data_IF_786703111765
#
_entry.id   IF_786703111765
#
_cell.length_a   1.000
_cell.length_b   1.000
_cell.length_c   1.000
_cell.angle_alpha   90.00
_cell.angle_beta   90.00
_cell.angle_gamma   90.00
#
_symmetry.space_group_name_H-M   'P 1'
#
loop_
_entity.id
_entity.type
_entity.pdbx_description
1 polymer ?
#
# COMPACT_ATOMS: atom_id res chain seq x y z
N UNK A 1 28.23 -42.81 74.21
CA UNK A 1 28.21 -42.32 72.75
C UNK A 1 28.03 -40.80 72.27
N UNK A 2 28.81 -39.97 72.72
CA UNK A 2 28.66 -38.90 72.13
C UNK A 2 30.81 -38.25 71.98
N UNK A 3 31.68 -39.32 72.17
CA UNK A 3 32.80 -38.44 71.57
C UNK A 3 33.15 -38.37 70.26
N UNK A 4 32.41 -39.22 69.92
CA UNK A 4 32.86 -39.69 68.20
C UNK A 4 32.36 -38.53 67.61
N UNK A 5 31.00 -38.21 67.72
CA UNK A 5 30.17 -37.32 67.08
C UNK A 5 31.53 -36.05 66.99
N UNK A 6 31.45 -35.61 68.15
CA UNK A 6 32.58 -34.50 68.67
C UNK A 6 33.62 -34.37 67.68
N UNK A 7 34.59 -35.55 67.49
CA UNK A 7 35.50 -35.72 66.60
C UNK A 7 35.36 -35.11 65.16
N UNK A 8 33.76 -35.85 64.41
CA UNK A 8 33.93 -35.36 63.22
C UNK A 8 33.40 -34.03 63.31
N UNK A 9 32.49 -33.42 64.09
CA UNK A 9 32.11 -32.01 64.06
C UNK A 9 33.10 -30.73 63.74
N UNK A 10 34.58 -30.95 63.77
CA UNK A 10 35.21 -29.59 62.94
C UNK A 10 35.20 -30.00 61.48
N UNK A 11 35.07 -31.30 61.09
CA UNK A 11 35.53 -31.48 60.03
C UNK A 11 33.91 -31.35 59.16
N UNK A 12 33.05 -31.77 59.45
CA UNK A 12 31.76 -31.71 58.67
C UNK A 12 31.87 -29.88 59.03
N UNK A 13 32.07 -29.55 59.61
CA UNK A 13 31.86 -27.75 59.80
C UNK A 13 33.09 -27.17 58.52
N UNK A 14 33.86 -27.45 58.09
CA UNK A 14 34.87 -27.16 57.28
C UNK A 14 34.12 -27.95 55.84
N UNK A 15 33.81 -28.67 55.84
CA UNK A 15 32.86 -29.00 54.50
C UNK A 15 31.96 -27.96 54.03
N UNK A 16 31.26 -27.83 55.48
CA UNK A 16 30.11 -26.87 55.13
C UNK A 16 30.32 -25.90 54.65
N UNK A 17 31.52 -25.11 55.60
CA UNK A 17 31.80 -23.56 54.98
C UNK A 17 32.12 -23.82 53.33
N UNK A 18 33.03 -24.83 52.65
CA UNK A 18 33.67 -25.12 51.84
C UNK A 18 32.07 -24.92 50.79
N UNK A 19 31.77 -25.64 51.00
CA UNK A 19 30.35 -25.81 50.13
C UNK A 19 29.42 -24.13 50.06
N UNK A 20 29.07 -23.88 51.36
CA UNK A 20 28.92 -22.41 51.30
C UNK A 20 28.86 -21.57 50.50
N UNK A 21 30.60 -22.04 50.71
CA UNK A 21 31.61 -20.43 50.10
C UNK A 21 31.50 -20.45 48.53
N UNK A 22 31.93 -21.55 47.96
CA UNK A 22 31.19 -22.39 46.35
C UNK A 22 29.84 -22.08 46.05
N UNK A 23 28.47 -22.24 46.88
CA UNK A 23 27.64 -22.05 46.31
C UNK A 23 27.16 -20.42 46.28
N UNK A 24 27.85 -19.70 47.28
CA UNK A 24 27.62 -18.34 47.07
C UNK A 24 28.66 -17.74 46.28
N UNK A 25 29.26 -18.38 46.05
CA UNK A 25 30.41 -17.44 44.71
C UNK A 25 29.29 -17.53 43.22
N UNK A 26 28.93 -18.86 43.33
CA UNK A 26 28.04 -19.30 42.70
C UNK A 26 26.89 -18.14 42.19
N UNK A 27 25.97 -18.53 43.16
CA UNK A 27 24.77 -17.53 43.06
C UNK A 27 24.81 -16.01 42.89
N UNK A 28 25.75 -15.63 43.40
CA UNK A 28 26.44 -13.91 43.40
C UNK A 28 26.99 -13.54 41.72
N UNK A 29 27.36 -14.54 41.37
CA UNK A 29 27.74 -14.27 39.74
C UNK A 29 26.54 -14.32 39.37
N UNK A 30 25.76 -15.47 39.31
CA UNK A 30 24.36 -15.63 38.47
C UNK A 30 23.41 -14.84 38.58
N UNK A 31 23.25 -13.43 39.67
CA UNK A 31 22.36 -12.65 40.13
C UNK A 31 23.08 -11.36 38.92
N UNK A 32 24.52 -11.21 39.48
CA UNK A 32 25.17 -10.63 38.57
C UNK A 32 24.83 -10.37 36.93
N UNK A 33 25.13 -11.38 36.79
CA UNK A 33 24.86 -11.48 34.78
C UNK A 33 23.43 -11.29 34.82
N UNK A 34 22.10 -12.07 35.31
CA UNK A 34 21.03 -11.81 35.25
C UNK A 34 20.58 -9.93 35.57
N UNK A 35 21.10 -9.74 35.74
CA UNK A 35 20.54 -8.12 36.14
C UNK A 35 21.56 -7.65 35.49
N UNK A 36 22.30 -7.46 34.77
CA UNK A 36 23.31 -6.88 33.57
C UNK A 36 21.91 -7.23 32.25
N UNK A 37 21.72 -8.64 32.05
CA UNK A 37 21.10 -9.19 31.02
C UNK A 37 19.79 -8.06 30.91
N UNK A 38 19.36 -8.53 32.67
CA UNK A 38 17.88 -7.92 31.87
C UNK A 38 17.94 -6.35 32.42
N UNK A 39 18.94 -5.26 32.44
CA UNK A 39 19.26 -3.78 32.27
C UNK A 39 19.55 -3.70 30.52
N UNK A 40 20.13 -5.09 29.94
CA UNK A 40 20.13 -4.44 28.53
C UNK A 40 19.41 -4.31 27.68
N UNK A 41 18.30 -5.81 27.95
CA UNK A 41 16.88 -6.21 27.35
C UNK A 41 16.03 -4.80 28.02
N UNK A 42 15.67 -4.46 28.50
CA UNK A 42 14.64 -3.32 28.82
C UNK A 42 15.07 -2.10 28.08
N UNK A 43 16.87 -1.80 28.36
CA UNK A 43 17.15 -0.77 27.40
C UNK A 43 16.64 -0.85 26.16
N UNK A 44 16.85 -2.19 25.36
CA UNK A 44 17.00 -2.17 24.16
C UNK A 44 15.46 -2.55 23.48
N UNK A 45 14.37 -3.30 24.54
CA UNK A 45 13.29 -2.41 24.09
C UNK A 45 12.42 -1.73 24.54
N UNK A 46 12.80 -0.39 25.27
CA UNK A 46 12.49 0.86 25.19
C UNK A 46 12.86 1.57 23.64
N UNK A 47 14.11 1.42 23.54
CA UNK A 47 14.64 1.71 22.09
C UNK A 47 13.36 1.31 20.82
N UNK A 48 13.65 0.38 20.98
CA UNK A 48 12.43 -0.39 19.85
C UNK A 48 10.88 -0.33 20.01
N UNK A 49 10.77 0.30 21.16
CA UNK A 49 9.36 0.88 21.32
C UNK A 49 9.65 2.31 20.90
N UNK A 50 10.51 2.75 21.11
CA UNK A 50 10.81 4.65 20.62
C UNK A 50 10.80 4.36 18.90
N UNK A 51 11.45 3.44 18.53
CA UNK A 51 11.95 3.54 16.93
C UNK A 51 10.82 2.91 16.12
N UNK A 52 9.77 2.10 17.12
CA UNK A 52 8.00 1.79 16.59
C UNK A 52 7.44 3.13 16.23
N UNK A 53 7.31 3.62 17.26
CA UNK A 53 6.73 5.20 17.40
C UNK A 53 6.94 6.17 16.45
N UNK A 54 8.10 6.27 16.16
CA UNK A 54 9.24 7.52 15.32
C UNK A 54 8.81 6.74 13.73
N UNK A 55 8.21 5.27 13.73
CA UNK A 55 8.10 5.07 12.17
C UNK A 55 6.67 5.15 12.42
N UNK A 56 5.89 5.06 12.81
CA UNK A 56 4.56 4.91 13.03
C UNK A 56 4.49 6.51 12.94
N UNK A 57 4.69 7.45 12.98
CA UNK A 57 4.32 8.77 12.91
C UNK A 57 4.95 9.31 11.81
N UNK A 58 6.12 8.42 10.82
CA UNK A 58 6.60 9.24 9.85
C UNK A 58 5.76 8.32 8.45
N UNK A 59 5.03 7.47 8.91
CA UNK A 59 3.73 6.80 8.17
C UNK A 59 2.88 7.37 7.99
N UNK A 60 2.55 7.74 8.95
CA UNK A 60 1.12 8.20 9.43
C UNK A 60 1.18 10.16 8.48
N UNK A 61 2.42 10.46 8.86
CA UNK A 61 3.19 11.78 7.70
C UNK A 61 3.07 11.29 6.48
N UNK A 62 3.00 10.37 5.69
CA UNK A 62 3.51 10.23 4.43
C UNK A 62 1.60 9.58 3.74
N UNK A 63 1.04 9.03 4.62
CA UNK A 63 -0.59 8.57 4.33
C UNK A 63 -1.33 10.12 4.35
N UNK A 64 -0.83 10.85 5.04
CA UNK A 64 -1.86 12.61 5.27
C UNK A 64 -1.65 13.10 4.18
N UNK A 65 -0.31 13.30 3.34
CA UNK A 65 0.34 13.93 2.54
C UNK A 65 0.06 13.47 0.82
N UNK A 66 -0.50 11.86 0.83
CA UNK A 66 -1.03 10.94 -0.16
C UNK A 66 -2.76 11.62 0.04
N UNK A 67 -3.02 11.56 0.98
CA UNK A 67 -4.35 11.95 1.11
C UNK A 67 -5.13 12.89 0.58
N UNK A 68 -4.27 14.00 1.16
CA UNK A 68 -4.33 15.08 0.63
C UNK A 68 -4.29 15.44 -0.86
N UNK A 69 -3.32 14.41 -1.35
CA UNK A 69 -2.91 14.84 -3.34
C UNK A 69 -4.19 14.70 -3.73
N UNK A 70 -4.92 13.01 -3.69
CA UNK A 70 -5.83 12.03 -3.54
C UNK A 70 -6.83 12.80 -3.82
N UNK A 71 -7.30 13.87 -2.39
CA UNK A 71 -8.46 14.60 -2.38
C UNK A 71 -8.24 15.49 -3.50
N UNK A 72 -7.22 16.52 -3.93
CA UNK A 72 -7.03 17.73 -5.01
C UNK A 72 -7.23 17.02 -5.93
N UNK A 73 -6.87 15.71 -6.37
CA UNK A 73 -7.11 15.27 -7.94
C UNK A 73 -8.37 15.08 -8.13
N UNK A 74 -9.16 14.32 -6.99
CA UNK A 74 -10.57 14.08 -7.48
C UNK A 74 -11.89 15.60 -7.34
N UNK A 75 -11.15 16.79 -6.64
CA UNK A 75 -11.48 17.71 -6.94
C UNK A 75 -11.21 18.51 -8.34
N UNK A 76 -10.48 18.35 -8.72
CA UNK A 76 -9.81 18.90 -10.40
C UNK A 76 -10.70 17.78 -11.54
N UNK A 77 -10.78 16.64 -10.99
CA UNK A 77 -11.54 15.66 -11.90
C UNK A 77 -13.00 15.98 -12.12
N UNK A 78 -13.49 16.61 -10.86
CA UNK A 78 -14.66 16.95 -10.74
C UNK A 78 -14.93 18.19 -11.34
N UNK A 79 -14.28 18.81 -11.42
CA UNK A 79 -14.28 20.53 -11.70
C UNK A 79 -13.38 20.68 -13.24
N UNK A 80 -12.95 19.58 -14.11
CA UNK A 80 -12.67 19.11 -15.15
C UNK A 80 -14.18 18.39 -15.76
N UNK A 81 -14.77 17.50 -14.99
CA UNK A 81 -16.28 16.80 -15.47
C UNK A 81 -17.60 18.22 -15.50
N UNK A 82 -17.25 18.80 -14.51
CA UNK A 82 -18.10 20.19 -14.60
C UNK A 82 -18.40 20.86 -15.71
N UNK A 83 -16.84 21.35 -16.48
CA UNK A 83 -16.28 21.98 -17.20
C UNK A 83 -17.06 21.59 -18.85
N UNK A 84 -16.41 20.45 -19.01
CA UNK A 84 -16.83 19.37 -19.69
C UNK A 84 -18.36 19.54 -20.12
N UNK A 85 -19.16 18.33 -18.80
CA UNK A 85 -20.27 18.63 -19.37
C UNK A 85 -21.04 19.63 -20.16
N UNK A 86 -21.01 20.72 -19.37
CA UNK A 86 -21.80 22.16 -19.74
C UNK A 86 -21.33 22.43 -21.18
N UNK A 87 -19.58 22.48 -22.22
CA UNK A 87 -18.48 22.67 -23.02
C UNK A 87 -19.92 21.77 -24.32
N UNK A 88 -19.74 20.03 -23.82
CA UNK A 88 -20.37 19.33 -24.64
C UNK A 88 -21.92 19.31 -24.71
N UNK A 89 -22.39 19.74 -23.39
CA UNK A 89 -24.22 20.18 -23.87
C UNK A 89 -24.49 21.48 -24.85
N UNK A 90 -23.68 22.45 -24.43
CA UNK A 90 -23.19 23.72 -25.16
C UNK A 90 -23.06 23.17 -26.77
N UNK A 91 -22.36 22.32 -26.94
CA UNK A 91 -21.88 21.97 -28.89
C UNK A 91 -23.25 20.75 -29.00
N UNK A 92 -23.90 20.27 -28.40
CA UNK A 92 -24.62 19.17 -28.94
C UNK A 92 -25.97 19.73 -29.64
N UNK A 93 -25.88 20.74 -28.81
CA UNK A 93 -27.07 22.01 -29.30
C UNK A 93 -26.75 22.48 -30.64
N UNK A 94 -25.64 22.63 -30.88
CA UNK A 94 -24.89 23.74 -32.03
C UNK A 94 -24.90 22.91 -33.33
N UNK A 95 -24.38 21.33 -32.96
CA UNK A 95 -24.36 20.22 -33.94
C UNK A 95 -26.09 19.36 -34.17
N UNK A 96 -26.51 19.70 -35.23
CA UNK A 96 -28.50 19.31 -36.05
C UNK A 96 -27.92 17.68 -36.21
N UNK A 97 -27.20 17.20 -36.19
CA UNK A 97 -27.03 15.53 -35.33
C UNK A 97 -26.74 15.02 -34.54
N UNK A 98 -26.32 16.11 -33.74
CA UNK A 98 -26.53 15.14 -31.96
C UNK A 98 -27.82 16.03 -31.34
N UNK A 99 -28.77 16.96 -32.02
CA UNK A 99 -29.88 17.14 -31.08
C UNK A 99 -31.09 16.82 -31.68
N UNK A 100 -31.56 16.16 -32.88
CA UNK A 100 -32.08 15.53 -33.34
C UNK A 100 -31.77 13.65 -33.00
N UNK A 101 -32.77 13.41 -32.39
CA UNK A 101 -33.09 11.79 -31.72
C UNK A 101 -33.02 11.24 -32.63
N UNK A 102 -33.45 11.29 -34.37
CA UNK A 102 -34.08 10.25 -34.86
C UNK A 102 -32.65 10.42 -36.19
N UNK A 103 -31.93 11.57 -35.78
CA UNK A 103 -30.52 11.11 -36.70
C UNK A 103 -28.92 11.34 -35.51
N UNK A 104 -29.18 10.61 -34.24
CA UNK A 104 -28.36 10.21 -33.33
C UNK A 104 -27.51 9.35 -33.75
N UNK A 105 -26.21 9.14 -32.68
CA UNK A 105 -24.77 8.12 -33.09
C UNK A 105 -25.53 7.12 -32.95
N UNK A 106 -25.28 6.56 -34.20
CA UNK A 106 -25.73 5.28 -34.58
C UNK A 106 -25.08 4.06 -33.44
N UNK A 107 -26.38 3.08 -33.02
CA UNK A 107 -25.22 1.76 -31.83
C UNK A 107 -23.87 1.34 -32.31
N UNK A 108 -23.81 1.35 -33.91
CA UNK A 108 -22.47 0.61 -34.07
C UNK A 108 -21.13 1.94 -33.92
N UNK A 109 -21.45 3.13 -33.68
CA UNK A 109 -20.48 4.24 -33.35
C UNK A 109 -20.59 4.14 -31.77
N UNK A 110 -21.79 4.37 -30.80
CA UNK A 110 -21.33 3.90 -29.77
C UNK A 110 -20.53 2.63 -29.19
N UNK A 111 -20.62 1.51 -30.14
CA UNK A 111 -20.05 0.73 -29.54
C UNK A 111 -18.34 0.39 -30.26
N UNK A 112 -18.20 0.80 -31.11
CA UNK A 112 -16.93 1.52 -31.38
C UNK A 112 -16.04 2.64 -30.70
N UNK A 113 -16.84 3.71 -29.92
CA UNK A 113 -16.27 4.39 -29.15
C UNK A 113 -16.23 3.77 -27.72
N UNK A 114 -16.89 2.78 -27.12
CA UNK A 114 -16.59 2.03 -25.81
C UNK A 114 -15.47 1.04 -26.44
N UNK A 115 -15.22 0.45 -27.43
CA UNK A 115 -13.95 -0.59 -27.79
C UNK A 115 -12.89 0.49 -27.73
N UNK A 116 -13.13 1.32 -28.27
CA UNK A 116 -12.00 2.45 -28.22
C UNK A 116 -11.76 2.71 -27.11
N UNK A 117 -12.41 3.03 -26.10
CA UNK A 117 -12.53 3.17 -24.39
C UNK A 117 -11.92 2.45 -23.87
N UNK A 118 -12.24 0.94 -24.48
CA UNK A 118 -11.52 -0.21 -23.29
C UNK A 118 -10.19 -0.33 -23.75
N UNK A 119 -9.80 0.20 -24.62
CA UNK A 119 -8.18 -0.32 -25.62
C UNK A 119 -7.62 0.75 -25.20
N UNK A 120 -7.52 1.84 -24.41
CA UNK A 120 -6.63 2.51 -23.85
C UNK A 120 -5.67 2.28 -22.46
N UNK A 121 -4.45 2.40 -22.61
CA UNK A 121 -3.58 2.45 -21.32
C UNK A 121 -3.22 3.98 -20.94
N UNK A 122 -3.14 3.95 -19.82
CA UNK A 122 -2.84 5.61 -19.13
C UNK A 122 -1.93 4.76 -18.52
N UNK A 123 -0.29 5.38 -18.70
CA UNK A 123 0.72 5.04 -18.32
C UNK A 123 1.58 6.20 -16.66
N UNK A 124 2.26 6.50 -15.73
CA UNK A 124 2.98 7.29 -15.14
C UNK A 124 4.08 7.81 -15.72
N UNK A 125 4.10 8.77 -16.08
CA UNK A 125 5.64 9.69 -16.41
C UNK A 125 5.95 9.89 -15.38
N UNK A 126 7.70 9.20 -15.66
CA UNK A 126 8.60 9.29 -14.96
C UNK A 126 9.23 10.23 -14.09
N UNK A 127 8.65 11.79 -14.87
CA UNK A 127 9.08 13.26 -14.39
C UNK A 127 7.33 13.73 -13.30
N UNK A 128 6.51 12.73 -13.23
CA UNK A 128 5.15 13.19 -13.03
C UNK A 128 4.18 13.45 -14.35
N UNK A 129 3.00 13.05 -13.69
CA UNK A 129 1.94 13.13 -14.77
C UNK A 129 1.05 11.70 -15.66
N UNK A 130 0.14 11.64 -15.79
CA UNK A 130 -0.62 9.90 -16.56
C UNK A 130 -0.27 10.88 -18.08
N UNK A 131 0.23 9.86 -18.85
CA UNK A 131 -0.01 9.67 -20.04
C UNK A 131 -0.86 8.73 -20.66
N UNK A 132 -1.77 9.08 -21.47
CA UNK A 132 -2.81 8.12 -22.13
C UNK A 132 -2.67 8.00 -23.56
N UNK A 133 -2.72 6.72 -24.10
CA UNK A 133 -3.17 6.32 -24.96
C UNK A 133 -4.19 5.94 -25.26
N UNK A 134 -4.97 6.62 -26.36
CA UNK A 134 -5.98 6.05 -26.63
C UNK A 134 -5.83 4.42 -28.08
N UNK A 135 -6.33 4.08 -28.18
CA UNK A 135 -6.46 3.56 -29.22
C UNK A 135 -7.30 4.39 -30.76
N UNK A 136 -6.71 4.28 -31.52
CA UNK A 136 -7.62 5.25 -32.86
C UNK A 136 -7.68 3.92 -33.72
N UNK A 137 -9.16 4.06 -33.64
CA UNK A 137 -9.90 3.44 -34.13
C UNK A 137 -9.44 3.46 -35.70
N UNK A 138 -9.01 1.92 -36.20
CA UNK A 138 -8.88 1.70 -37.51
C UNK A 138 -9.58 2.66 -38.29
N UNK A 139 -9.12 3.04 -39.65
CA UNK A 139 -9.64 3.88 -40.56
C UNK A 139 -11.11 2.85 -41.40
N UNK A 140 -11.83 3.56 -41.20
CA UNK A 140 -13.56 2.35 -42.19
C UNK A 140 -12.68 2.29 -43.38
N UNK A 141 -12.80 1.28 -43.43
CA UNK A 141 -12.54 0.43 -44.74
C UNK A 141 -13.23 1.36 -45.64
N UNK A 142 -12.58 1.25 -47.11
CA UNK A 142 -12.98 1.90 -47.97
C UNK A 142 -14.47 1.76 -48.50
N UNK A 143 -15.03 2.74 -49.63
CA UNK A 143 -16.04 2.89 -50.43
C UNK A 143 -16.59 1.56 -50.47
N UNK A 144 -18.38 1.35 -49.97
CA UNK A 144 -18.85 0.25 -50.19
C UNK A 144 -19.24 0.18 -52.08
N UNK A 145 -18.33 -1.01 -52.54
CA UNK A 145 -18.37 -0.78 -54.15
C UNK A 145 -19.50 -1.41 -54.57
N UNK A 146 -20.44 -0.86 -55.81
CA UNK A 146 -21.68 -1.55 -55.35
C UNK A 146 -21.64 -2.64 -55.95
N UNK A 147 -22.66 -3.40 -55.07
CA UNK A 147 -22.73 -5.20 -55.25
C UNK A 147 -24.11 -4.70 -55.93
N UNK A 148 -24.48 -4.72 -57.14
CA UNK A 148 -26.05 -4.82 -57.92
C UNK A 148 -25.89 -6.66 -57.65
N UNK A 149 -27.44 -6.51 -57.36
CA UNK A 149 -27.76 -8.24 -57.20
C UNK A 149 -29.29 -8.26 -57.82
N UNK A 150 -28.77 -8.17 -59.46
CA UNK A 150 -30.04 -8.70 -59.96
C UNK A 150 -30.89 -10.13 -59.44
N UNK A 151 -31.81 -10.18 -59.18
CA UNK A 151 -32.34 -11.58 -59.53
C UNK A 151 -33.78 -11.42 -59.15
N UNK A 152 -34.30 -11.36 -60.16
CA UNK A 152 -35.78 -11.99 -60.63
C UNK A 152 -36.14 -12.82 -60.56
N UNK A 153 -37.48 -13.45 -59.99
CA UNK A 153 -38.49 -14.34 -60.61
C UNK A 153 -39.96 -14.27 -59.53
#
# INVERSE_FOLDING_TARGET
MPAILLRFLPHIGIVCAVLFGVWWIYDSGRDAERTEANARNATLRADMQADARASEQRLLAQLSAIAADVATQGEQIQRLRASSNTIIQREIIHDPRLADPDLGISQRMFDAINATRTGGSCVRRTGGGIVCTVRQPAPAGGPIEGGDSDEGQ
#
